data_IF_194501727284
#
_entry.id   IF_194501727284
#
_cell.length_a   1.000
_cell.length_b   1.000
_cell.length_c   1.000
_cell.angle_alpha   90.00
_cell.angle_beta   90.00
_cell.angle_gamma   90.00
#
_symmetry.space_group_name_H-M   'P 1'
#
loop_
_entity.id
_entity.type
_entity.pdbx_description
1 polymer ?
#
# COMPACT_ATOMS: atom_id res chain seq x y z
N UNK A 1 20.33 -16.14 18.11
CA UNK A 1 19.97 -16.07 16.50
C UNK A 1 20.38 -14.59 16.44
N UNK A 2 21.08 -14.70 14.95
CA UNK A 2 21.83 -13.28 14.70
C UNK A 2 20.61 -12.70 13.84
N UNK A 3 20.09 -11.90 14.45
CA UNK A 3 19.66 -10.84 13.19
C UNK A 3 20.29 -10.21 12.52
N UNK A 4 20.34 -10.72 11.30
CA UNK A 4 20.57 -10.24 10.08
C UNK A 4 19.63 -9.01 9.57
N UNK A 5 20.12 -7.84 10.66
CA UNK A 5 18.83 -6.78 9.87
C UNK A 5 20.74 -6.36 8.83
N UNK A 6 20.22 -7.07 7.49
CA UNK A 6 20.63 -6.45 6.17
C UNK A 6 20.04 -4.88 6.35
N UNK A 7 20.98 -3.59 6.32
CA UNK A 7 21.29 -2.71 5.83
C UNK A 7 21.28 -2.49 4.51
N UNK A 8 19.96 -2.45 4.62
CA UNK A 8 19.64 -2.81 2.87
C UNK A 8 19.51 -1.15 2.59
N UNK A 9 21.10 -1.08 2.35
CA UNK A 9 21.27 0.49 1.31
C UNK A 9 20.72 0.30 -0.23
N UNK A 10 19.75 0.25 -0.32
CA UNK A 10 19.29 -0.37 -2.41
C UNK A 10 20.06 1.55 -2.51
N UNK A 11 20.60 1.03 -3.58
CA UNK A 11 20.56 2.68 -4.22
C UNK A 11 19.19 3.30 -4.84
N UNK A 12 19.33 4.53 -4.32
CA UNK A 12 17.50 5.68 -4.15
C UNK A 12 15.98 4.82 -4.90
N UNK A 13 15.82 3.59 -4.17
CA UNK A 13 14.15 2.79 -5.00
C UNK A 13 13.34 3.49 -4.65
N UNK A 14 12.64 4.25 -5.53
CA UNK A 14 11.53 5.34 -4.41
C UNK A 14 10.73 4.02 -4.38
N UNK A 15 10.79 4.13 -2.77
CA UNK A 15 9.02 3.13 -2.03
C UNK A 15 8.36 4.44 -2.03
N UNK A 16 7.20 3.85 -2.90
CA UNK A 16 5.96 4.12 -2.76
C UNK A 16 4.85 3.38 -1.98
N UNK A 17 4.00 4.51 -1.12
CA UNK A 17 3.34 3.92 -0.07
C UNK A 17 2.43 4.70 -0.08
N UNK A 18 1.01 3.84 -0.03
CA UNK A 18 -0.22 4.07 -0.10
C UNK A 18 -1.12 3.87 1.75
N UNK A 19 -1.60 4.98 2.25
CA UNK A 19 -1.93 4.79 3.39
C UNK A 19 -3.68 4.58 3.27
N UNK A 20 -4.33 3.53 3.35
CA UNK A 20 -5.59 3.29 3.26
C UNK A 20 -6.19 3.80 4.61
N UNK A 21 -7.11 4.32 4.83
CA UNK A 21 -8.22 4.20 6.18
C UNK A 21 -9.05 3.31 6.30
N UNK A 22 -9.40 2.33 6.74
CA UNK A 22 -10.19 1.76 7.08
C UNK A 22 -11.81 2.26 7.16
N UNK A 23 -13.35 2.03 6.85
CA UNK A 23 -14.17 2.58 7.05
C UNK A 23 -14.81 2.19 8.35
N UNK A 24 -14.34 1.20 8.86
CA UNK A 24 -14.94 0.12 10.20
C UNK A 24 -13.78 1.08 11.23
N UNK A 25 -13.13 2.39 11.17
CA UNK A 25 -12.34 2.54 12.18
C UNK A 25 -11.11 1.75 12.69
N UNK A 26 -11.04 0.48 12.08
CA UNK A 26 -9.59 0.01 12.23
C UNK A 26 -8.28 0.78 11.49
N UNK A 27 -7.49 0.54 12.50
CA UNK A 27 -5.84 1.39 12.05
C UNK A 27 -5.66 1.08 10.65
N UNK A 28 -4.79 2.95 10.68
CA UNK A 28 -4.21 2.88 8.95
C UNK A 28 -3.60 1.77 8.69
N UNK A 29 -3.95 1.56 7.25
CA UNK A 29 -3.14 0.17 6.40
C UNK A 29 -1.91 1.16 5.62
N UNK A 30 -0.66 0.55 5.82
CA UNK A 30 0.75 1.20 5.31
C UNK A 30 0.55 0.15 4.52
N UNK A 31 0.60 0.61 2.96
CA UNK A 31 1.25 -0.71 2.22
C UNK A 31 2.68 -0.12 1.05
N UNK A 32 2.92 -0.60 0.61
CA UNK A 32 4.34 -0.55 -0.30
C UNK A 32 4.06 -1.59 -1.62
N UNK A 33 3.73 -0.46 -2.58
CA UNK A 33 3.66 -0.21 -3.82
C UNK A 33 4.68 -0.54 -4.99
N UNK A 34 4.12 -0.62 -6.25
CA UNK A 34 4.89 -0.13 -7.54
C UNK A 34 4.61 1.35 -7.58
N UNK A 35 5.43 1.62 -8.76
CA UNK A 35 5.33 3.50 -8.98
C UNK A 35 3.89 3.62 -10.10
N UNK A 36 3.44 2.50 -10.87
CA UNK A 36 2.28 2.53 -11.83
C UNK A 36 0.70 2.30 -10.86
N UNK A 37 1.14 1.00 -10.13
CA UNK A 37 0.20 1.08 -8.43
C UNK A 37 -0.06 2.55 -8.19
N UNK A 38 0.74 3.27 -7.61
CA UNK A 38 0.22 4.42 -7.22
C UNK A 38 0.20 5.60 -7.83
N UNK A 39 0.35 5.24 -8.91
CA UNK A 39 -0.04 6.37 -10.12
C UNK A 39 -1.23 5.72 -10.13
N UNK A 40 -1.80 4.64 -10.41
CA UNK A 40 -3.43 3.99 -10.48
C UNK A 40 -4.05 4.54 -9.27
N UNK A 41 -4.36 4.63 -8.23
CA UNK A 41 -5.02 4.91 -6.98
C UNK A 41 -4.93 6.83 -6.75
N UNK A 42 -6.08 7.42 -6.95
CA UNK A 42 -6.37 8.91 -6.79
C UNK A 42 -6.41 8.78 -5.05
N UNK A 43 -5.70 10.03 -4.53
CA UNK A 43 -6.11 10.01 -2.96
C UNK A 43 -7.24 10.82 -2.92
N UNK A 44 -8.13 10.33 -2.10
CA UNK A 44 -8.98 10.42 -1.15
C UNK A 44 -10.73 9.47 -1.89
N UNK A 45 -10.13 8.22 -2.94
CA UNK A 45 -11.04 7.71 -3.40
C UNK A 45 -11.28 6.41 -2.51
N UNK A 46 -12.54 5.85 -2.80
CA UNK A 46 -13.11 4.82 -1.96
C UNK A 46 -13.06 3.43 -2.69
N UNK A 47 -13.29 2.62 -1.94
CA UNK A 47 -13.43 1.29 -2.52
C UNK A 47 -12.72 0.35 -1.88
N UNK A 48 -12.76 -1.14 -2.48
CA UNK A 48 -12.44 -2.13 -1.62
C UNK A 48 -10.97 -2.49 -1.98
N UNK A 49 -10.01 -2.27 -0.92
CA UNK A 49 -8.68 -3.33 -0.86
C UNK A 49 -8.52 -4.23 -0.71
N UNK A 50 -7.86 -5.00 -1.92
CA UNK A 50 -7.86 -6.08 -1.23
C UNK A 50 -6.34 -6.83 -0.78
N UNK A 51 -6.17 -7.76 -0.37
CA UNK A 51 -4.54 -7.70 0.54
C UNK A 51 -4.17 -9.58 0.57
N UNK A 52 -3.17 -9.49 0.69
CA UNK A 52 -2.86 -11.23 0.81
C UNK A 52 -1.96 -11.10 1.75
N UNK A 53 -2.45 -11.62 3.20
CA UNK A 53 -1.64 -11.59 4.46
C UNK A 53 -0.97 -9.78 4.01
N UNK A 54 0.17 -9.50 4.25
CA UNK A 54 0.77 -7.58 4.14
C UNK A 54 0.98 -7.76 2.85
N UNK A 55 0.86 -8.51 1.78
CA UNK A 55 0.88 -8.34 0.51
C UNK A 55 -0.12 -6.80 -0.29
N UNK A 56 0.08 -5.81 -0.64
CA UNK A 56 -0.73 -5.86 -1.56
C UNK A 56 -1.00 -6.40 -3.25
N UNK A 57 -2.40 -6.64 -3.23
CA UNK A 57 -2.84 -7.10 -4.85
C UNK A 57 -3.35 -6.28 -5.73
N UNK A 58 -4.60 -5.56 -5.11
CA UNK A 58 -4.81 -4.65 -6.17
C UNK A 58 -6.19 -3.54 -4.81
N UNK A 59 -6.45 -2.59 -5.84
CA UNK A 59 -7.79 -1.42 -4.98
C UNK A 59 -8.77 -1.58 -6.28
N UNK A 60 -10.33 -1.90 -5.72
CA UNK A 60 -10.82 -1.68 -7.06
C UNK A 60 -11.77 -0.81 -6.15
N UNK A 61 -11.47 1.03 -6.64
CA UNK A 61 -12.23 2.04 -6.85
C UNK A 61 -13.67 1.71 -7.26
N UNK A 62 -14.23 2.34 -5.85
CA UNK A 62 -16.06 2.42 -5.99
C UNK A 62 -16.63 2.93 -6.93
N UNK A 63 -17.43 2.46 -8.55
CA UNK A 63 -17.42 3.14 -9.38
C UNK A 63 -18.41 4.36 -8.69
N UNK A 64 -17.75 5.47 -9.08
CA UNK A 64 -17.99 7.01 -8.77
C UNK A 64 -19.78 7.23 -8.95
N UNK A 65 -20.83 7.64 -8.29
CA UNK A 65 -21.68 7.86 -8.46
C UNK A 65 -21.99 9.13 -9.76
#
# INVERSE_FOLDING_TARGET
>A
MRSRERDVVSPETFRYEIYFKPLNHADIIKVIVNETEYRSIDEGSQGILHMQGTRFIRFDRDKDH
#
